data_IF_898753575723
#
_entry.id   IF_898753575723
#
_cell.length_a   1.000
_cell.length_b   1.000
_cell.length_c   1.000
_cell.angle_alpha   90.00
_cell.angle_beta   90.00
_cell.angle_gamma   90.00
#
_symmetry.space_group_name_H-M   'P 1'
#
loop_
_entity.id
_entity.type
_entity.pdbx_description
1 polymer ?
#
# COMPACT_ATOMS: atom_id res chain seq x y z
N UNK A 1 -42.41 -5.26 8.59
CA UNK A 1 -40.47 -5.86 8.33
C UNK A 1 -39.69 -5.78 9.21
N UNK A 2 -38.96 -6.98 8.81
CA UNK A 2 -37.77 -6.79 9.97
C UNK A 2 -36.63 -7.21 9.25
N UNK A 3 -35.46 -7.20 9.83
CA UNK A 3 -34.12 -7.54 8.98
C UNK A 3 -33.21 -8.21 10.53
N UNK A 4 -32.68 -8.96 10.20
CA UNK A 4 -31.38 -9.44 10.93
C UNK A 4 -30.55 -9.12 10.71
N UNK A 5 -30.09 -7.67 10.05
CA UNK A 5 -28.10 -7.35 9.46
C UNK A 5 -28.28 -6.60 10.87
N UNK A 6 -27.18 -6.43 11.57
CA UNK A 6 -26.83 -5.95 12.48
C UNK A 6 -26.68 -3.98 12.01
N UNK A 7 -26.29 -4.14 11.11
CA UNK A 7 -25.81 -2.34 10.44
C UNK A 7 -27.16 -1.76 10.26
N UNK A 8 -27.97 -2.41 10.19
CA UNK A 8 -30.18 -1.60 10.55
C UNK A 8 -30.69 -1.44 11.21
N UNK A 9 -30.83 -0.47 11.60
CA UNK A 9 -32.38 0.02 12.58
C UNK A 9 -33.16 0.04 11.83
N UNK A 10 -34.38 -0.48 11.47
CA UNK A 10 -35.98 -0.58 11.61
C UNK A 10 -36.66 0.53 11.94
N UNK A 11 -37.34 2.07 11.85
CA UNK A 11 -37.73 2.74 12.70
C UNK A 11 -39.17 2.96 12.29
N UNK A 12 -39.86 2.23 11.41
CA UNK A 12 -40.99 1.94 11.16
C UNK A 12 -40.99 0.60 10.30
N UNK A 13 -42.04 -0.40 10.85
CA UNK A 13 -42.03 -1.84 10.20
C UNK A 13 -43.68 -2.08 10.05
N UNK A 14 -44.37 -1.67 9.75
CA UNK A 14 -45.89 -1.75 9.64
C UNK A 14 -47.05 -0.47 9.46
N UNK A 15 -47.50 -0.92 8.45
CA UNK A 15 -48.72 0.01 7.69
C UNK A 15 -50.35 -0.69 7.61
N UNK A 16 -50.84 -0.02 7.54
CA UNK A 16 -52.46 -0.68 7.67
C UNK A 16 -52.48 -0.46 6.41
N UNK A 17 -53.13 -1.28 4.97
CA UNK A 17 -53.44 -1.12 3.86
C UNK A 17 -55.10 -1.45 3.45
N UNK A 18 -55.71 -1.62 4.38
CA UNK A 18 -57.50 -1.60 4.42
C UNK A 18 -57.67 -2.92 3.14
N UNK A 19 -58.61 -2.82 3.09
CA UNK A 19 -59.57 -3.67 1.92
C UNK A 19 -58.88 -3.75 -0.02
N UNK A 20 -58.71 -4.83 -0.35
CA UNK A 20 -58.48 -4.84 -1.44
C UNK A 20 -58.90 -5.69 -2.45
N UNK A 21 -59.98 -5.28 -3.58
CA UNK A 21 -60.37 -6.31 -3.89
C UNK A 21 -59.88 -6.92 -5.27
N UNK A 22 -60.26 -7.90 -5.90
CA UNK A 22 -59.58 -8.67 -6.79
C UNK A 22 -59.30 -7.55 -7.77
N UNK A 23 -57.80 -7.94 -7.94
CA UNK A 23 -57.34 -7.25 -9.43
C UNK A 23 -56.54 -5.63 -8.97
N UNK A 24 -57.29 -5.38 -7.63
CA UNK A 24 -56.74 -3.92 -6.91
C UNK A 24 -55.08 -3.96 -6.56
N UNK A 25 -54.88 -2.61 -6.97
CA UNK A 25 -53.63 -2.06 -6.49
C UNK A 25 -53.58 -0.95 -5.59
N UNK A 26 -52.55 -1.11 -4.63
CA UNK A 26 -52.18 0.19 -3.42
C UNK A 26 -50.66 0.63 -3.57
N UNK A 27 -50.49 1.67 -3.44
CA UNK A 27 -49.35 1.90 -3.67
C UNK A 27 -49.12 2.95 -2.13
N UNK A 28 -48.35 2.56 -1.06
CA UNK A 28 -48.17 3.09 0.00
C UNK A 28 -46.69 3.91 -0.01
N UNK A 29 -46.60 5.45 0.13
CA UNK A 29 -45.23 5.73 0.13
C UNK A 29 -45.05 5.79 1.15
N UNK A 30 -43.43 5.63 1.62
CA UNK A 30 -43.00 5.53 2.90
C UNK A 30 -43.45 4.54 4.10
N UNK A 31 -44.10 3.78 3.56
CA UNK A 31 -44.69 2.52 4.15
C UNK A 31 -43.55 2.04 4.98
N UNK A 32 -42.08 2.05 4.70
CA UNK A 32 -41.51 1.58 5.91
C UNK A 32 -40.09 2.51 5.63
N UNK A 33 -39.27 2.46 7.33
CA UNK A 33 -38.08 3.35 7.16
C UNK A 33 -37.46 2.57 8.20
N UNK A 34 -36.17 2.95 8.17
CA UNK A 34 -35.01 2.17 8.62
C UNK A 34 -33.53 3.23 8.37
N UNK A 35 -32.49 3.23 9.29
CA UNK A 35 -31.63 3.52 9.72
C UNK A 35 -30.62 2.58 9.40
N UNK A 36 -29.36 2.92 8.42
CA UNK A 36 -27.98 2.63 8.37
C UNK A 36 -26.58 2.81 9.26
N UNK A 37 -26.34 2.23 9.52
CA UNK A 37 -25.09 2.14 10.47
C UNK A 37 -23.83 2.94 9.42
N UNK A 38 -23.38 3.91 9.93
CA UNK A 38 -22.04 4.40 9.15
C UNK A 38 -20.68 3.49 8.63
N UNK A 39 -20.98 2.52 9.87
CA UNK A 39 -19.66 1.18 9.75
C UNK A 39 -19.91 0.00 8.95
N UNK A 40 -21.01 0.19 8.08
CA UNK A 40 -21.42 -0.90 7.10
C UNK A 40 -20.12 -0.85 6.58
N UNK A 41 -20.15 -2.19 5.75
CA UNK A 41 -19.25 -2.58 4.65
C UNK A 41 -19.39 -2.36 3.36
N UNK A 42 -18.98 -2.09 2.18
CA UNK A 42 -19.01 -1.58 1.43
C UNK A 42 -20.08 -2.63 0.21
N UNK A 43 -20.89 -2.48 -0.33
CA UNK A 43 -21.72 -3.83 -0.80
C UNK A 43 -22.53 -4.96 -0.02
N UNK A 44 -22.43 -4.43 1.16
CA UNK A 44 -22.91 -5.12 1.85
C UNK A 44 -24.23 -5.45 1.44
N UNK A 45 -25.20 -6.85 1.30
CA UNK A 45 -26.20 -7.22 0.87
C UNK A 45 -27.32 -6.86 2.29
N UNK A 46 -28.26 -6.41 2.26
CA UNK A 46 -28.96 -6.09 3.47
C UNK A 46 -30.68 -6.59 2.74
N UNK A 47 -31.00 -7.55 3.88
CA UNK A 47 -32.09 -8.74 3.94
C UNK A 47 -32.97 -7.98 4.63
N UNK A 48 -34.82 -7.98 3.74
CA UNK A 48 -35.32 -7.28 4.87
C UNK A 48 -36.70 -8.50 4.69
N UNK A 49 -37.23 -9.02 5.44
CA UNK A 49 -38.53 -9.95 5.79
C UNK A 49 -39.60 -9.14 5.41
N UNK A 50 -40.47 -8.99 5.00
CA UNK A 50 -41.87 -8.33 3.97
C UNK A 50 -42.75 -9.30 4.28
N UNK A 51 -43.72 -8.78 5.49
CA UNK A 51 -44.59 -10.15 5.62
C UNK A 51 -46.43 -9.51 5.84
N UNK A 52 -46.96 -9.45 4.65
CA UNK A 52 -48.52 -9.30 4.48
C UNK A 52 -49.66 -10.30 5.37
N UNK A 53 -50.30 -9.78 6.65
CA UNK A 53 -51.09 -10.39 7.06
C UNK A 53 -53.10 -10.03 6.64
N UNK A 54 -53.77 -11.41 6.13
CA UNK A 54 -55.03 -10.87 6.33
C UNK A 54 -55.59 -11.76 7.36
N UNK A 55 -56.83 -12.05 7.82
CA UNK A 55 -57.31 -12.52 8.31
C UNK A 55 -57.37 -14.01 8.15
N UNK A 56 -57.35 -14.75 7.13
CA UNK A 56 -56.90 -15.80 6.70
C UNK A 56 -55.90 -16.31 6.29
N UNK A 57 -54.80 -15.74 5.71
CA UNK A 57 -54.03 -15.72 5.33
C UNK A 57 -52.60 -14.75 5.89
N UNK A 58 -51.35 -15.61 5.28
CA UNK A 58 -49.75 -15.06 5.71
C UNK A 58 -48.98 -14.75 4.43
N UNK A 59 -48.73 -13.67 3.23
CA UNK A 59 -47.60 -13.54 2.56
C UNK A 59 -46.36 -12.92 3.45
N UNK A 60 -45.23 -13.73 2.71
CA UNK A 60 -43.79 -13.28 2.54
C UNK A 60 -43.06 -13.18 1.79
N UNK A 61 -42.66 -12.39 1.77
CA UNK A 61 -41.58 -11.53 0.39
C UNK A 61 -39.92 -11.05 1.36
N UNK A 62 -39.03 -11.65 1.01
CA UNK A 62 -37.10 -11.24 0.64
C UNK A 62 -37.48 -10.36 0.14
N UNK A 63 -37.11 -9.02 0.65
CA UNK A 63 -36.40 -8.20 -0.29
C UNK A 63 -35.06 -7.87 0.28
N UNK A 64 -33.66 -7.74 -1.22
CA UNK A 64 -32.58 -7.79 -0.72
C UNK A 64 -32.10 -6.01 -1.32
N UNK A 65 -31.40 -5.51 -0.62
CA UNK A 65 -30.77 -4.23 -1.11
C UNK A 65 -29.15 -4.39 -1.12
N UNK A 66 -28.32 -3.45 -2.00
CA UNK A 66 -27.06 -3.66 -1.56
C UNK A 66 -26.62 -1.81 -1.03
N UNK A 67 -25.81 -1.61 -0.17
CA UNK A 67 -25.48 -0.94 0.98
C UNK A 67 -24.25 -0.05 0.33
N UNK A 68 -23.83 0.74 -0.30
CA UNK A 68 -22.74 1.28 -0.63
C UNK A 68 -21.97 2.54 0.54
N UNK A 69 -20.71 2.09 0.69
CA UNK A 69 -19.67 2.90 1.74
C UNK A 69 -18.66 3.44 1.22
N UNK A 70 -18.15 4.42 1.63
CA UNK A 70 -16.86 4.89 1.40
C UNK A 70 -15.40 3.60 1.83
N UNK A 71 -14.14 3.58 1.25
CA UNK A 71 -13.64 2.78 1.06
C UNK A 71 -12.16 3.90 1.20
N UNK A 72 -11.23 4.25 2.16
CA UNK A 72 -10.31 4.86 1.86
C UNK A 72 -8.86 4.16 2.04
N UNK A 73 -8.01 4.28 1.19
CA UNK A 73 -6.56 3.64 1.08
C UNK A 73 -5.62 4.87 0.80
N UNK A 74 -4.77 4.68 1.23
CA UNK A 74 -3.31 4.83 0.40
C UNK A 74 -3.03 4.30 -0.94
N UNK A 75 -2.59 5.46 -2.00
CA UNK A 75 -2.74 4.92 -3.44
C UNK A 75 -1.05 4.72 -3.61
N UNK A 76 -0.94 5.94 -3.11
CA UNK A 76 1.29 6.10 -3.81
C UNK A 76 1.39 6.91 -2.49
N UNK A 77 2.61 6.93 -2.00
CA UNK A 77 3.14 7.86 -1.45
C UNK A 77 4.79 8.08 -2.01
N UNK A 78 5.43 9.43 -1.73
CA UNK A 78 6.69 9.65 -2.13
C UNK A 78 7.28 10.62 -1.25
N UNK A 79 8.79 10.38 -0.72
CA UNK A 79 9.47 11.38 0.10
C UNK A 79 10.10 12.66 -1.41
N UNK A 80 9.89 13.78 -0.98
CA UNK A 80 10.06 14.71 -1.96
C UNK A 80 11.40 14.83 -1.82
N UNK A 81 12.67 14.35 -2.08
CA UNK A 81 13.64 15.30 -2.24
C UNK A 81 14.79 14.41 -2.99
N UNK A 82 16.07 14.85 -3.14
CA UNK A 82 17.06 14.84 -4.52
C UNK A 82 16.97 13.49 -4.92
N UNK A 83 17.01 12.45 -3.69
CA UNK A 83 16.62 10.79 -4.63
C UNK A 83 15.53 10.29 -3.75
N UNK A 84 14.82 10.96 -3.30
CA UNK A 84 13.30 10.27 -2.85
C UNK A 84 13.86 9.44 -1.75
N UNK A 85 14.85 9.97 -1.01
CA UNK A 85 15.37 9.16 0.47
C UNK A 85 14.90 10.12 1.49
N UNK A 86 14.85 10.31 2.87
CA UNK A 86 15.39 10.94 3.65
C UNK A 86 16.73 10.20 4.83
N UNK A 87 17.54 11.24 4.70
CA UNK A 87 19.16 10.87 5.27
C UNK A 87 18.65 11.14 6.57
N UNK A 88 19.36 10.62 7.58
CA UNK A 88 19.49 10.64 8.84
C UNK A 88 19.86 12.05 9.51
N UNK A 89 18.64 12.64 9.88
CA UNK A 89 19.16 13.92 10.86
C UNK A 89 18.24 14.96 9.78
N UNK A 90 17.73 14.63 8.64
CA UNK A 90 17.12 15.59 7.59
C UNK A 90 16.07 16.00 8.05
N UNK A 91 14.99 16.67 7.24
CA UNK A 91 13.81 16.75 7.63
C UNK A 91 13.07 16.99 5.66
N UNK A 92 12.18 16.12 5.42
CA UNK A 92 11.80 16.31 3.88
C UNK A 92 10.20 15.91 4.17
N UNK A 93 9.65 16.60 3.01
CA UNK A 93 8.40 16.44 2.41
C UNK A 93 8.02 14.96 1.97
N UNK A 94 6.70 14.81 2.39
CA UNK A 94 6.34 13.26 2.55
C UNK A 94 4.92 13.72 1.19
N UNK A 95 5.20 13.42 0.24
CA UNK A 95 3.89 13.31 -0.84
C UNK A 95 2.88 12.12 -0.10
N UNK A 96 2.29 12.17 -0.11
CA UNK A 96 0.56 10.98 0.36
C UNK A 96 -0.30 11.11 -0.58
N UNK A 97 -1.11 10.23 -1.38
CA UNK A 97 -1.98 9.96 -2.16
C UNK A 97 -3.19 9.02 -1.40
N UNK A 98 -3.92 9.89 -1.69
CA UNK A 98 -5.61 8.79 -0.87
C UNK A 98 -6.60 8.27 -1.60
N UNK A 99 -6.76 7.63 -2.18
CA UNK A 99 -7.91 7.06 -2.92
C UNK A 99 -9.08 6.58 -2.00
N UNK A 100 -10.16 6.89 -2.50
CA UNK A 100 -11.76 6.24 -2.28
C UNK A 100 -11.77 5.36 -3.26
N UNK A 101 -11.79 4.03 -3.02
CA UNK A 101 -12.37 2.44 -3.68
C UNK A 101 -13.57 1.51 -3.25
N UNK A 102 -14.07 2.75 -2.56
CA UNK A 102 -15.42 2.41 -2.23
C UNK A 102 -16.27 2.97 -2.99
N UNK A 103 -17.87 2.72 -3.17
CA UNK A 103 -18.88 2.73 -3.96
C UNK A 103 -19.49 4.17 -3.32
N UNK A 104 -19.30 4.67 -2.34
CA UNK A 104 -19.63 6.01 -1.80
C UNK A 104 -19.12 7.37 -1.53
N UNK A 105 -19.28 8.40 -1.96
CA UNK A 105 -18.14 9.65 -1.35
C UNK A 105 -18.48 9.47 -0.30
N UNK A 106 -17.49 10.38 0.67
CA UNK A 106 -16.67 10.48 1.77
C UNK A 106 -16.69 12.04 1.75
N UNK A 107 -17.40 12.90 2.60
CA UNK A 107 -17.09 14.04 2.74
C UNK A 107 -15.88 14.65 3.94
N UNK A 108 -15.68 15.74 4.29
CA UNK A 108 -14.60 16.21 5.64
C UNK A 108 -13.34 15.15 5.89
N UNK A 109 -12.78 14.81 4.55
CA UNK A 109 -11.94 13.60 5.10
C UNK A 109 -10.64 14.35 5.51
N UNK A 110 -10.13 14.39 6.34
CA UNK A 110 -8.91 14.17 6.99
C UNK A 110 -7.93 13.21 7.16
N UNK A 111 -6.36 13.59 6.81
CA UNK A 111 -5.86 12.33 7.54
C UNK A 111 -4.61 12.69 8.84
N UNK A 112 -4.01 12.29 9.16
CA UNK A 112 -2.75 12.10 10.46
C UNK A 112 -1.81 11.27 10.03
N UNK A 113 -0.68 11.26 10.16
CA UNK A 113 0.03 10.15 9.47
C UNK A 113 1.13 10.09 11.37
N UNK A 114 1.29 8.67 12.00
CA UNK A 114 1.90 8.62 13.33
C UNK A 114 2.77 7.63 12.55
N UNK A 115 3.93 8.12 13.37
CA UNK A 115 5.14 7.34 13.21
C UNK A 115 5.24 6.39 14.85
N UNK A 116 5.56 4.85 14.58
CA UNK A 116 5.55 4.12 15.65
C UNK A 116 6.97 4.14 16.24
N UNK A 117 8.23 5.00 15.49
CA UNK A 117 9.62 4.93 15.64
C UNK A 117 9.88 6.40 16.34
N UNK A 118 10.75 6.72 17.80
CA UNK A 118 10.50 8.08 18.50
C UNK A 118 11.22 8.68 17.85
N UNK A 119 12.56 8.25 16.89
CA UNK A 119 13.16 8.89 16.03
C UNK A 119 12.51 9.71 14.48
N UNK A 120 11.38 9.16 14.25
CA UNK A 120 10.48 9.91 13.15
C UNK A 120 9.59 10.84 13.78
N UNK A 121 9.73 11.67 13.12
CA UNK A 121 8.92 12.82 13.85
C UNK A 121 8.04 13.47 12.27
N UNK A 122 6.42 13.60 13.06
CA UNK A 122 5.90 14.19 11.46
C UNK A 122 5.80 15.56 12.79
N UNK A 123 6.09 16.51 11.30
CA UNK A 123 6.34 17.94 12.00
C UNK A 123 4.79 18.64 11.71
N UNK A 124 3.78 18.65 11.42
CA UNK A 124 2.38 18.84 10.94
C UNK A 124 1.70 18.85 12.30
N UNK A 125 0.70 20.33 12.38
CA UNK A 125 0.50 20.50 13.77
C UNK A 125 -1.23 20.01 13.77
N UNK A 126 -1.52 18.89 13.57
CA UNK A 126 -2.95 18.01 13.13
C UNK A 126 -2.95 17.27 11.56
N UNK A 127 -4.19 16.63 11.43
CA UNK A 127 -4.81 16.12 10.44
C UNK A 127 -5.09 17.00 9.45
N UNK A 128 -4.57 16.94 8.17
CA UNK A 128 -4.06 17.82 6.90
C UNK A 128 -5.55 17.08 6.06
N UNK A 129 -6.42 18.06 5.44
CA UNK A 129 -8.00 18.39 5.24
C UNK A 129 -7.37 17.99 3.72
N UNK A 130 -8.02 16.59 3.33
CA UNK A 130 -8.35 16.11 2.21
C UNK A 130 -9.56 16.35 1.26
N UNK A 131 -10.37 16.88 2.01
CA UNK A 131 -12.07 17.33 1.49
C UNK A 131 -12.57 16.16 0.73
N UNK A 132 -13.71 16.47 -0.23
CA UNK A 132 -14.67 15.85 -0.13
C UNK A 132 -13.97 14.36 -1.31
N UNK A 133 -13.67 13.21 -1.10
CA UNK A 133 -13.40 11.88 -1.95
C UNK A 133 -14.25 11.30 -2.65
N UNK A 134 -14.83 11.43 -3.54
CA UNK A 134 -15.72 10.77 -4.41
C UNK A 134 -15.51 9.12 -4.83
N UNK A 135 -16.26 8.47 -5.05
CA UNK A 135 -16.06 7.38 -5.54
C UNK A 135 -14.94 6.94 -6.62
N UNK A 136 -13.70 6.24 -6.27
CA UNK A 136 -12.95 6.24 -7.27
C UNK A 136 -11.75 7.58 -7.82
N UNK A 137 -12.27 8.62 -7.02
CA UNK A 137 -11.31 9.68 -7.23
C UNK A 137 -10.18 9.44 -5.99
N UNK A 138 -9.24 10.38 -6.34
CA UNK A 138 -7.92 10.80 -5.44
C UNK A 138 -7.85 12.07 -4.85
N UNK A 139 -7.09 12.14 -3.61
CA UNK A 139 -6.75 13.08 -3.33
C UNK A 139 -5.27 13.27 -2.59
N UNK A 140 -4.47 14.71 -2.18
CA UNK A 140 -3.19 14.34 -2.48
C UNK A 140 -2.89 15.96 -1.53
N UNK A 141 -2.06 15.13 -0.66
CA UNK A 141 -1.28 16.33 0.99
C UNK A 141 -0.18 15.85 0.90
N UNK A 142 1.03 16.91 1.44
CA UNK A 142 1.98 17.12 1.47
C UNK A 142 2.02 16.66 3.17
N UNK A 143 3.01 15.37 3.65
CA UNK A 143 3.11 15.61 5.22
C UNK A 143 4.62 16.13 5.19
N UNK A 144 5.19 16.81 6.56
CA UNK A 144 6.79 17.23 6.93
C UNK A 144 6.83 16.41 7.75
N UNK A 145 8.14 16.11 7.25
CA UNK A 145 8.67 14.45 8.00
C UNK A 145 10.21 14.92 8.37
N UNK A 146 10.59 14.29 9.94
CA UNK A 146 11.80 14.30 10.52
C UNK A 146 12.62 13.02 11.02
N UNK A 147 13.76 13.22 10.42
CA UNK A 147 14.68 11.67 10.59
C UNK A 147 15.33 12.11 11.55
N UNK A 148 15.94 11.46 12.73
CA UNK A 148 16.77 11.30 13.92
C UNK A 148 17.89 11.29 13.04
N UNK A 149 19.14 12.03 13.92
CA UNK A 149 20.59 11.68 12.77
C UNK A 149 21.70 10.76 13.75
N UNK A 150 20.89 9.85 14.45
CA UNK A 150 21.35 8.55 14.40
C UNK A 150 20.60 7.37 14.18
N UNK A 151 20.09 7.37 13.34
CA UNK A 151 19.07 6.13 13.17
C UNK A 151 19.82 5.66 11.65
N UNK A 152 20.33 4.14 12.06
CA UNK A 152 21.31 3.53 10.82
C UNK A 152 20.53 3.90 9.33
N UNK A 153 21.64 3.89 8.39
CA UNK A 153 20.98 3.68 7.18
C UNK A 153 20.51 2.66 6.79
N UNK A 154 19.35 2.61 6.26
CA UNK A 154 18.60 1.18 5.50
C UNK A 154 17.55 0.88 6.60
N UNK A 155 17.72 1.68 7.83
CA UNK A 155 16.53 1.82 9.03
C UNK A 155 15.02 1.98 8.29
N UNK A 156 14.51 0.55 7.93
CA UNK A 156 12.58 0.76 8.01
C UNK A 156 11.43 1.27 9.02
N UNK A 157 11.10 2.08 8.88
CA UNK A 157 9.90 2.10 9.49
C UNK A 157 8.52 2.35 9.25
N UNK A 158 7.23 1.71 9.45
CA UNK A 158 5.89 1.67 9.25
C UNK A 158 5.20 3.23 10.07
N UNK A 159 4.68 4.14 8.97
CA UNK A 159 4.32 4.64 9.25
C UNK A 159 2.40 4.84 9.19
N UNK A 160 1.58 4.91 10.07
CA UNK A 160 0.27 4.67 10.35
C UNK A 160 -0.50 5.41 9.57
N UNK A 161 -1.06 6.08 8.29
CA UNK A 161 -2.06 6.31 8.28
C UNK A 161 -3.25 6.58 9.00
N UNK A 162 -4.14 7.29 9.71
CA UNK A 162 -5.04 7.29 10.26
C UNK A 162 -6.53 8.18 9.34
N UNK A 163 -7.25 8.00 8.97
CA UNK A 163 -7.97 8.67 7.51
C UNK A 163 -9.63 9.20 8.52
N UNK A 164 -10.11 9.85 8.78
CA UNK A 164 -11.20 10.47 9.26
C UNK A 164 -12.22 11.25 7.96
N UNK A 165 -13.47 10.40 8.42
CA UNK A 165 -14.40 11.60 7.21
C UNK A 165 -15.61 11.84 8.32
N UNK A 166 -16.78 12.49 7.29
CA UNK A 166 -17.79 12.73 8.17
C UNK A 166 -18.15 11.76 8.76
N UNK A 167 -19.39 11.67 10.27
CA UNK A 167 -20.17 11.39 10.45
C UNK A 167 -19.23 9.88 11.21
N UNK A 168 -18.02 10.08 11.70
CA UNK A 168 -16.80 8.96 12.41
C UNK A 168 -16.81 8.12 11.67
N UNK A 169 -16.57 7.53 10.39
CA UNK A 169 -15.91 7.02 9.48
C UNK A 169 -14.26 7.06 9.34
N UNK A 170 -13.99 6.02 9.94
CA UNK A 170 -12.38 5.93 10.16
C UNK A 170 -11.53 4.68 9.46
N UNK A 171 -10.58 5.38 9.27
CA UNK A 171 -9.85 4.17 7.88
C UNK A 171 -8.60 4.54 8.09
N UNK A 172 -7.82 2.89 8.19
CA UNK A 172 -6.59 3.17 8.72
C UNK A 172 -5.72 2.61 7.61
N UNK A 173 -4.66 2.55 6.94
CA UNK A 173 -3.63 2.13 6.26
C UNK A 173 -2.32 2.37 6.89
N UNK A 174 -1.25 1.39 5.61
CA UNK A 174 -0.10 1.85 6.97
C UNK A 174 1.22 1.74 5.70
N UNK A 175 2.14 3.04 5.48
CA UNK A 175 3.53 3.04 4.17
C UNK A 175 4.96 2.52 5.17
N UNK A 176 5.65 2.22 4.50
CA UNK A 176 6.88 2.05 4.72
C UNK A 176 8.02 2.75 4.41
N UNK A 177 8.88 3.76 4.90
CA UNK A 177 9.38 4.32 4.40
C UNK A 177 11.04 4.29 5.23
N UNK A 178 11.78 4.09 4.10
CA UNK A 178 13.42 3.58 4.46
C UNK A 178 14.17 5.11 4.97
N UNK A 179 15.29 4.65 5.41
CA UNK A 179 16.18 6.13 6.00
C UNK A 179 17.67 6.01 5.16
N UNK A 180 17.43 6.78 4.49
CA UNK A 180 18.63 6.82 3.40
C UNK A 180 19.01 5.66 3.20
N UNK A 181 19.88 5.74 2.06
CA UNK A 181 20.37 4.41 1.39
C UNK A 181 20.17 3.13 1.83
N UNK A 182 19.84 1.64 1.46
CA UNK A 182 20.42 0.53 2.48
C UNK A 182 22.18 0.45 1.81
N UNK A 183 22.83 0.22 3.34
CA UNK A 183 23.92 0.10 3.05
C UNK A 183 24.53 -0.97 1.54
N UNK A 184 23.82 -2.09 1.86
CA UNK A 184 24.55 -2.97 0.93
C UNK A 184 23.18 -4.21 0.18
N UNK A 185 23.29 -4.56 -0.92
CA UNK A 185 22.58 -5.74 -1.44
C UNK A 185 23.36 -6.66 -1.60
N UNK A 186 23.10 -7.68 -1.29
CA UNK A 186 23.78 -9.45 -1.84
C UNK A 186 22.87 -9.79 -2.56
N UNK A 187 23.45 -9.88 -4.08
CA UNK A 187 22.78 -10.32 -5.17
C UNK A 187 23.12 -11.49 -5.39
N UNK A 188 22.41 -12.62 -5.47
CA UNK A 188 23.22 -14.23 -5.52
C UNK A 188 22.03 -14.91 -7.13
N UNK A 189 22.66 -14.35 -8.19
CA UNK A 189 22.91 -14.80 -9.47
C UNK A 189 23.32 -16.22 -9.52
N UNK A 190 23.97 -16.67 -8.78
CA UNK A 190 24.61 -18.10 -8.95
C UNK A 190 23.46 -19.03 -8.60
N UNK A 191 23.54 -19.83 -10.28
CA UNK A 191 22.07 -21.38 -9.68
C UNK A 191 22.44 -22.12 -8.65
N UNK A 192 23.64 -22.23 -8.25
CA UNK A 192 24.37 -23.24 -7.24
C UNK A 192 24.26 -22.20 -5.34
N UNK A 193 24.16 -20.82 -5.34
CA UNK A 193 24.41 -20.09 -4.18
C UNK A 193 25.97 -20.46 -3.27
N UNK A 194 27.06 -20.20 -4.00
CA UNK A 194 28.13 -21.03 -3.27
C UNK A 194 28.85 -19.81 -2.48
N UNK A 195 28.55 -18.24 -3.56
CA UNK A 195 29.32 -17.34 -2.00
C UNK A 195 28.63 -16.29 -1.71
N UNK A 196 27.45 -16.06 -2.32
CA UNK A 196 26.84 -15.01 -2.02
C UNK A 196 26.12 -15.21 -0.16
N UNK A 197 25.48 -15.90 -0.09
CA UNK A 197 25.06 -16.61 1.36
C UNK A 197 26.20 -16.27 2.46
N UNK A 198 27.73 -16.79 2.12
CA UNK A 198 28.30 -16.48 3.20
C UNK A 198 28.57 -14.94 3.01
N UNK A 199 28.63 -14.40 2.03
CA UNK A 199 29.03 -12.67 1.54
C UNK A 199 27.96 -12.42 2.66
N UNK A 200 26.76 -12.33 2.77
CA UNK A 200 25.55 -11.58 3.28
C UNK A 200 25.75 -12.13 4.43
N UNK A 201 25.95 -13.00 5.40
CA UNK A 201 26.42 -13.14 6.80
C UNK A 201 27.43 -12.14 7.38
N UNK A 202 28.59 -12.69 6.21
CA UNK A 202 29.65 -11.96 6.79
C UNK A 202 29.83 -10.42 6.89
N UNK A 203 28.53 -9.69 6.12
CA UNK A 203 28.61 -8.28 6.31
C UNK A 203 27.62 -8.21 7.52
N UNK A 204 26.52 -8.98 7.68
CA UNK A 204 25.71 -8.69 8.65
C UNK A 204 26.60 -9.00 10.07
N UNK A 205 27.62 -9.48 10.21
CA UNK A 205 28.33 -9.70 11.40
C UNK A 205 29.26 -8.30 11.60
N UNK A 206 29.94 -7.82 10.71
CA UNK A 206 30.25 -6.90 10.68
C UNK A 206 29.12 -5.43 11.11
N UNK A 207 27.53 -5.53 11.74
CA UNK A 207 26.36 -4.76 12.05
C UNK A 207 25.92 -3.85 10.53
N UNK A 208 26.59 -4.22 9.58
CA UNK A 208 26.31 -3.82 8.30
C UNK A 208 24.79 -4.09 8.01
N UNK A 209 23.90 -2.81 8.09
CA UNK A 209 22.58 -3.50 6.90
C UNK A 209 22.83 -3.93 5.78
N UNK A 210 21.86 -5.11 5.21
CA UNK A 210 22.42 -5.67 4.02
C UNK A 210 20.94 -6.25 3.57
N UNK A 211 20.58 -6.40 2.30
CA UNK A 211 19.50 -7.52 1.87
C UNK A 211 20.11 -8.67 0.96
N UNK A 212 19.17 -9.85 1.02
CA UNK A 212 19.48 -10.51 0.09
C UNK A 212 18.80 -10.73 -1.14
N UNK A 213 19.27 -10.91 -2.21
CA UNK A 213 18.25 -10.84 -3.68
C UNK A 213 18.65 -12.12 -3.91
N UNK A 214 17.89 -12.75 -4.47
CA UNK A 214 18.30 -14.19 -5.91
C UNK A 214 17.94 -13.42 -7.29
N UNK A 215 18.07 -12.46 -7.84
CA UNK A 215 17.38 -11.81 -8.69
C UNK A 215 18.06 -10.18 -8.89
N UNK A 216 18.02 -9.17 -9.70
CA UNK A 216 18.29 -7.77 -9.15
C UNK A 216 17.20 -7.50 -8.38
N UNK A 217 16.91 -6.35 -7.69
CA UNK A 217 16.11 -5.90 -7.09
C UNK A 217 15.29 -5.02 -7.75
N UNK A 218 14.02 -4.38 -7.63
CA UNK A 218 13.19 -3.75 -8.33
C UNK A 218 13.83 -2.33 -8.78
N UNK A 219 14.65 -1.78 -7.40
CA UNK A 219 15.17 -0.45 -7.62
C UNK A 219 16.78 -0.44 -7.10
N UNK A 220 17.95 -0.92 -7.73
CA UNK A 220 19.49 -0.66 -7.62
C UNK A 220 19.72 0.73 -7.12
N UNK A 221 19.15 1.25 -7.31
CA UNK A 221 19.46 2.93 -6.96
C UNK A 221 19.51 3.37 -5.42
N UNK A 222 18.22 1.93 -4.89
CA UNK A 222 17.95 2.16 -3.15
C UNK A 222 19.32 1.66 -2.27
N UNK A 223 20.36 1.07 -2.93
CA UNK A 223 21.76 0.53 -1.97
C UNK A 223 23.00 1.54 -2.67
N UNK A 224 23.90 1.50 -1.62
CA UNK A 224 24.97 2.29 -1.77
C UNK A 224 26.07 1.33 -2.27
N UNK A 225 25.99 0.30 -2.34
CA UNK A 225 26.72 -1.00 -2.59
C UNK A 225 26.33 -2.15 -3.31
N UNK A 226 26.55 -2.45 -4.52
CA UNK A 226 26.21 -4.04 -4.87
C UNK A 226 27.14 -5.02 -4.62
N UNK A 227 26.69 -6.29 -4.36
CA UNK A 227 27.90 -7.48 -3.71
C UNK A 227 26.75 -8.64 -4.73
N UNK A 228 27.41 -8.90 -6.26
CA UNK A 228 26.69 -9.91 -7.08
C UNK A 228 27.60 -10.84 -7.61
N UNK A 229 27.30 -11.96 -6.88
CA UNK A 229 28.06 -13.35 -7.46
C UNK A 229 27.33 -14.23 -8.73
N UNK A 230 28.10 -14.61 -9.66
CA UNK A 230 27.23 -14.87 -10.88
C UNK A 230 27.84 -16.29 -10.41
N UNK A 231 28.36 -16.75 -9.88
CA UNK A 231 28.59 -18.50 -9.86
C UNK A 231 30.06 -18.71 -10.85
N UNK A 232 30.42 -20.15 -10.57
CA UNK A 232 31.31 -20.76 -10.84
C UNK A 232 30.73 -21.47 -11.99
N UNK A 233 31.78 -22.06 -13.43
CA UNK A 233 31.69 -22.56 -14.63
C UNK A 233 30.61 -23.90 -14.08
N UNK A 234 29.90 -24.42 -15.59
CA UNK A 234 29.01 -25.10 -15.57
C UNK A 234 27.84 -24.96 -15.33
N UNK A 235 27.80 -23.97 -14.11
CA UNK A 235 26.23 -22.87 -13.80
C UNK A 235 26.50 -21.81 -13.67
N UNK A 236 27.04 -21.59 -14.05
CA UNK A 236 27.21 -19.28 -13.93
C UNK A 236 26.28 -18.94 -14.84
N UNK A 237 25.42 -17.87 -13.90
CA UNK A 237 24.79 -16.60 -14.62
C UNK A 237 25.65 -16.06 -15.62
N UNK A 238 25.07 -15.68 -16.26
CA UNK A 238 25.17 -14.77 -18.04
C UNK A 238 24.73 -13.36 -17.97
N UNK A 239 25.17 -12.30 -17.81
CA UNK A 239 24.24 -10.89 -17.42
C UNK A 239 23.54 -10.93 -18.72
N UNK A 240 22.77 -11.06 -18.61
CA UNK A 240 21.54 -10.06 -20.04
C UNK A 240 22.07 -8.22 -19.98
N UNK A 241 21.92 -7.97 -21.58
CA UNK A 241 22.23 -6.93 -22.29
C UNK A 241 21.57 -6.08 -21.15
N UNK A 242 19.97 -5.92 -20.84
CA UNK A 242 19.32 -5.44 -20.06
C UNK A 242 20.00 -5.28 -18.46
N UNK A 243 20.15 -6.90 -18.00
CA UNK A 243 21.09 -6.21 -16.46
C UNK A 243 21.92 -5.56 -16.78
N UNK A 244 23.12 -5.92 -17.55
CA UNK A 244 24.47 -4.91 -18.08
C UNK A 244 23.97 -2.97 -17.83
N UNK A 245 23.14 -2.80 -19.01
CA UNK A 245 22.80 -1.72 -18.85
C UNK A 245 21.99 -0.88 -17.53
N UNK A 246 21.71 -1.60 -16.88
CA UNK A 246 21.00 -1.23 -15.50
C UNK A 246 22.01 -1.00 -14.46
N UNK A 247 23.18 -1.38 -14.34
CA UNK A 247 24.59 -1.81 -13.56
C UNK A 247 25.38 -0.97 -14.19
N UNK A 248 25.44 -0.49 -15.22
CA UNK A 248 26.00 0.55 -16.10
C UNK A 248 25.58 1.73 -15.40
N UNK A 249 24.51 1.74 -15.62
CA UNK A 249 23.72 3.51 -15.00
C UNK A 249 23.48 3.36 -13.18
N UNK A 250 23.60 2.23 -12.74
CA UNK A 250 24.17 2.24 -11.60
C UNK A 250 25.27 2.89 -11.14
N UNK A 251 26.34 2.84 -11.53
CA UNK A 251 27.66 3.04 -11.74
C UNK A 251 27.88 4.64 -12.07
N UNK A 252 27.18 4.89 -13.04
CA UNK A 252 27.02 6.10 -13.62
C UNK A 252 26.54 7.26 -12.76
N UNK A 253 25.65 6.67 -11.58
CA UNK A 253 24.79 7.54 -10.66
C UNK A 253 25.94 7.39 -9.44
N UNK A 254 27.09 6.56 -9.63
CA UNK A 254 27.74 6.95 -8.29
C UNK A 254 27.46 5.80 -7.38
N UNK A 255 27.18 4.63 -7.52
CA UNK A 255 26.82 3.21 -7.17
C UNK A 255 28.34 2.85 -6.90
N UNK A 256 28.31 1.82 -6.65
CA UNK A 256 29.27 0.46 -6.29
C UNK A 256 29.27 -0.50 -5.80
N UNK A 257 29.68 -1.26 -7.03
CA UNK A 257 29.41 -2.57 -7.31
C UNK A 257 30.55 -3.30 -7.41
N UNK A 258 30.48 -4.62 -5.94
CA UNK A 258 31.69 -5.53 -6.17
C UNK A 258 30.89 -7.29 -7.40
N UNK A 259 31.54 -7.39 -8.38
CA UNK A 259 30.77 -8.83 -9.33
C UNK A 259 32.10 -9.17 -8.96
N UNK A 260 31.47 -10.77 -8.71
CA UNK A 260 32.42 -12.40 -9.02
C UNK A 260 31.96 -12.94 -10.13
N UNK A 261 32.39 -13.62 -10.81
CA UNK A 261 31.73 -15.07 -11.79
C UNK A 261 33.11 -15.40 -12.14
N UNK A 262 33.29 -16.95 -12.46
CA UNK A 262 34.28 -17.78 -13.13
C UNK A 262 34.11 -17.43 -14.80
N UNK A 263 34.89 -16.59 -15.10
CA UNK A 263 35.03 -16.23 -16.42
C UNK A 263 34.27 -15.28 -17.32
N UNK A 264 33.89 -15.02 -16.54
CA UNK A 264 32.30 -13.31 -16.48
C UNK A 264 32.82 -12.57 -17.82
N UNK A 265 34.15 -12.51 -17.64
CA UNK A 265 35.01 -11.39 -18.49
C UNK A 265 35.86 -11.34 -19.45
N UNK A 266 35.86 -13.22 -19.90
CA UNK A 266 36.55 -13.76 -20.63
C UNK A 266 35.73 -14.04 -21.77
N UNK A 267 34.58 -15.01 -21.47
CA UNK A 267 33.64 -15.45 -22.34
C UNK A 267 32.45 -15.50 -22.57
N UNK A 268 31.59 -14.55 -21.70
CA UNK A 268 30.48 -13.97 -21.56
C UNK A 268 30.06 -13.04 -22.90
N UNK A 269 29.13 -12.55 -23.34
CA UNK A 269 28.40 -11.84 -24.53
C UNK A 269 29.07 -10.27 -23.58
N UNK A 270 29.86 -9.61 -23.95
CA UNK A 270 30.03 -8.20 -22.84
C UNK A 270 28.76 -7.41 -23.46
N UNK A 271 28.71 -6.48 -22.01
CA UNK A 271 26.75 -5.87 -22.06
C UNK A 271 27.81 -4.74 -21.24
N UNK A 272 26.46 -3.47 -21.13
CA UNK A 272 27.37 -2.06 -20.94
C UNK A 272 28.19 -1.99 -19.68
N UNK A 273 27.69 -2.89 -18.83
CA UNK A 273 28.51 -2.42 -17.69
C UNK A 273 30.49 -3.07 -17.38
N UNK A 274 30.29 -4.34 -18.54
CA UNK A 274 31.70 -4.33 -18.89
C UNK A 274 32.62 -3.51 -19.58
N UNK A 275 32.38 -2.45 -20.12
CA UNK A 275 32.91 -1.15 -19.93
C UNK A 275 33.36 -0.59 -19.07
N UNK A 276 32.34 -0.67 -17.45
CA UNK A 276 32.71 0.20 -16.29
C UNK A 276 33.56 -0.27 -15.76
N UNK A 277 34.38 -1.61 -15.94
CA UNK A 277 35.11 -2.31 -14.88
C UNK A 277 36.64 -2.21 -15.77
N UNK A 278 36.69 -1.26 -17.12
CA UNK A 278 37.83 -1.41 -18.06
C UNK A 278 37.99 -2.24 -18.90
N UNK A 279 37.17 -3.38 -18.92
CA UNK A 279 37.55 -4.78 -19.47
C UNK A 279 36.63 -4.19 -20.90
N UNK A 280 37.59 -4.88 -21.83
CA UNK A 280 37.01 -4.58 -23.40
C UNK A 280 37.31 -5.64 -24.24
#
# INVERSE_FOLDING_TARGET
MTSSNPHITITDNSEFIGNLAPGQEKVITKAFSFDVNTDIPDKEKLYFDASLNSEEQLWKKELVYEAFSPVLTVENFQVIDHDNLIEPGQTADLFLSIRNTGHSSVNEVTAELISGHPAIVINNTGPQEYGTIRRGETSEKTFSISAGQYLPLGHKTALKCLMLGESTNTFEDSIEITIGHVPVAVIDLDPNSHSAPRLFETIREMDIIAEYWQKLPPAISDYQCLFISLGVFYSKHELTWAQGAELAEYLDNGGSIYMEGRETWLDDLQTPVHNRFGIV
#
